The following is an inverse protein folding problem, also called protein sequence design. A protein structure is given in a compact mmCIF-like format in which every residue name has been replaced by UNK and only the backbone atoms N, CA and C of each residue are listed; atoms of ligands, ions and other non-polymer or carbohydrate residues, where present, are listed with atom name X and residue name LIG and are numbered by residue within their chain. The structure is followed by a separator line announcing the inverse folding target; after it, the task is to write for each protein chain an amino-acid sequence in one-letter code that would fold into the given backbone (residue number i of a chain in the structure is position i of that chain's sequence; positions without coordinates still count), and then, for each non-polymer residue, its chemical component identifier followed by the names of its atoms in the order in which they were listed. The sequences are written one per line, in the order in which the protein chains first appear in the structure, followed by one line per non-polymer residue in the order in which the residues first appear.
data_IF_953046016241
#
_entry.id   IF_953046016241
#
_cell.length_a   1.000
_cell.length_b   1.000
_cell.length_c   1.000
_cell.angle_alpha   90.00
_cell.angle_beta   90.00
_cell.angle_gamma   90.00
#
_symmetry.space_group_name_H-M   'P 1'
#
loop_
_entity.id
_entity.type
_entity.pdbx_description
1 polymer ?
#
# COMPACT_ATOMS: atom_id res chain seq x y z
N UNK A 1 -20.59 15.73 -17.81
CA UNK A 1 -20.09 16.36 -17.00
C UNK A 1 -18.62 15.91 -16.52
N UNK A 2 -18.09 16.81 -16.08
CA UNK A 2 -16.63 16.67 -15.87
C UNK A 2 -15.94 17.34 -14.37
N UNK A 3 -15.16 16.79 -14.00
CA UNK A 3 -14.64 16.76 -12.78
C UNK A 3 -12.73 16.98 -12.81
N UNK A 4 -12.61 18.26 -13.22
CA UNK A 4 -10.93 17.68 -13.77
C UNK A 4 -10.45 18.88 -12.60
N UNK A 5 -8.75 18.90 -12.18
CA UNK A 5 -8.25 19.95 -11.18
C UNK A 5 -6.77 20.01 -11.72
N UNK A 6 -6.71 21.31 -12.12
CA UNK A 6 -5.29 21.58 -12.35
C UNK A 6 -3.80 21.31 -11.34
N UNK A 7 -3.33 20.48 -12.04
CA UNK A 7 -1.66 20.30 -11.20
C UNK A 7 -1.15 21.53 -11.23
N UNK A 8 -0.67 22.03 -12.45
CA UNK A 8 -0.13 23.45 -12.64
C UNK A 8 -0.83 24.12 -13.99
N UNK A 9 0.00 24.95 -14.63
CA UNK A 9 -0.41 25.35 -15.81
C UNK A 9 -0.92 24.76 -17.41
N UNK A 10 0.02 23.23 -16.82
CA UNK A 10 -0.06 22.51 -18.46
C UNK A 10 -0.51 21.29 -18.04
N UNK A 11 -0.34 20.96 -16.89
CA UNK A 11 -1.02 19.76 -16.30
C UNK A 11 -2.22 19.78 -15.75
N UNK A 12 -3.16 18.69 -15.94
CA UNK A 12 -4.62 18.78 -15.58
C UNK A 12 -4.56 17.15 -15.02
N UNK A 13 -5.33 16.71 -14.07
CA UNK A 13 -5.60 15.84 -13.33
C UNK A 13 -7.29 15.52 -14.05
N UNK A 14 -7.15 14.30 -14.90
CA UNK A 14 -8.27 13.76 -15.46
C UNK A 14 -8.89 12.29 -15.32
N UNK A 15 -8.45 12.02 -14.00
CA UNK A 15 -8.62 10.81 -13.28
C UNK A 15 -10.40 11.12 -12.73
N UNK A 16 -11.02 10.06 -12.00
CA UNK A 16 -11.96 9.60 -11.46
C UNK A 16 -11.94 8.93 -9.55
N UNK A 17 -12.70 9.35 -8.81
CA UNK A 17 -13.13 8.80 -7.82
C UNK A 17 -13.82 7.94 -8.04
N UNK A 18 -13.77 6.78 -7.39
CA UNK A 18 -14.84 5.40 -7.28
C UNK A 18 -15.30 5.57 -5.73
N UNK A 19 -16.38 5.71 -5.19
CA UNK A 19 -17.08 5.52 -3.93
C UNK A 19 -18.16 3.59 -4.05
N UNK A 20 -18.06 3.65 -5.25
CA UNK A 20 -18.61 2.45 -5.20
C UNK A 20 -18.34 0.84 -5.25
N UNK A 21 -17.37 1.30 -5.37
CA UNK A 21 -16.32 -0.25 -5.35
C UNK A 21 -16.12 -0.64 -3.61
N UNK A 22 -16.74 -2.19 -3.85
CA UNK A 22 -16.47 -2.42 -2.68
C UNK A 22 -15.14 -2.97 -2.18
N UNK A 23 -14.42 -3.69 -2.85
CA UNK A 23 -13.07 -4.15 -3.04
C UNK A 23 -12.20 -3.80 -4.23
N UNK A 24 -11.12 -3.53 -3.91
CA UNK A 24 -10.08 -2.80 -4.27
C UNK A 24 -9.38 -4.58 -4.66
N UNK A 25 -8.77 -4.60 -6.06
CA UNK A 25 -8.17 -5.67 -6.61
C UNK A 25 -9.01 -7.18 -5.96
N UNK A 26 -10.31 -7.09 -5.99
CA UNK A 26 -11.18 -8.05 -5.46
C UNK A 26 -10.81 -8.46 -4.07
N UNK A 27 -10.02 -7.76 -3.71
CA UNK A 27 -9.56 -7.89 -1.97
C UNK A 27 -9.65 -6.77 -0.69
N UNK A 28 -9.32 -6.09 -1.37
CA UNK A 28 -9.11 -4.90 -0.24
C UNK A 28 -10.33 -3.74 -0.15
N UNK A 29 -11.11 -4.23 1.11
CA UNK A 29 -12.25 -3.25 1.40
C UNK A 29 -11.76 -1.57 1.18
N UNK A 30 -12.36 -1.16 0.32
CA UNK A 30 -12.10 0.45 0.42
C UNK A 30 -13.05 1.02 0.66
N UNK A 31 -14.32 1.39 2.35
CA UNK A 31 -15.31 1.98 2.67
C UNK A 31 -15.39 3.87 2.03
N UNK A 32 -13.93 4.54 2.10
CA UNK A 32 -13.84 5.67 1.79
C UNK A 32 -13.61 5.36 0.45
N UNK A 33 -14.11 4.51 -0.29
CA UNK A 33 -13.67 4.56 -1.54
C UNK A 33 -12.29 4.61 -2.38
N UNK A 34 -11.66 4.59 -3.52
CA UNK A 34 -10.23 5.10 -4.07
C UNK A 34 -10.30 5.85 -5.09
N UNK A 35 -9.05 6.57 -5.36
CA UNK A 35 -9.40 7.25 -6.42
C UNK A 35 -8.24 6.96 -7.85
N UNK A 36 -8.44 6.45 -9.05
CA UNK A 36 -7.96 6.52 -10.10
C UNK A 36 -7.18 7.75 -11.00
N UNK A 37 -5.82 8.13 -10.36
CA UNK A 37 -5.35 9.47 -11.26
C UNK A 37 -4.38 8.92 -12.28
N UNK A 38 -5.34 10.13 -13.43
CA UNK A 38 -4.55 9.93 -14.46
C UNK A 38 -4.34 11.78 -14.59
N UNK A 39 -3.16 11.71 -15.70
CA UNK A 39 -2.81 13.38 -16.03
C UNK A 39 -2.86 13.50 -17.67
N UNK A 40 -3.21 14.67 -18.04
CA UNK A 40 -2.76 15.15 -19.30
C UNK A 40 -1.88 16.25 -19.18
N UNK A 41 -1.05 16.52 -20.09
CA UNK A 41 0.06 17.35 -20.15
C UNK A 41 -0.23 18.17 -22.07
N UNK A 42 -0.82 19.09 -21.35
CA UNK A 42 -0.70 19.73 -22.81
C UNK A 42 0.11 21.07 -23.22
N UNK A 43 0.66 20.81 -24.06
CA UNK A 43 1.91 21.50 -24.81
C UNK A 43 1.96 21.33 -25.76
N UNK A 44 3.00 21.71 -26.85
CA UNK A 44 2.91 21.89 -28.57
C UNK A 44 2.31 20.35 -28.69
N UNK A 45 2.56 18.71 -28.20
CA UNK A 45 2.02 18.07 -28.32
C UNK A 45 1.91 17.23 -26.82
N UNK A 46 0.25 17.33 -26.89
CA UNK A 46 -0.36 16.73 -25.80
C UNK A 46 -0.15 15.25 -25.51
N UNK A 47 0.28 15.08 -24.21
CA UNK A 47 0.40 13.69 -23.36
C UNK A 47 -0.54 13.06 -22.72
N UNK A 48 -1.05 11.88 -22.56
CA UNK A 48 -1.93 11.42 -21.72
C UNK A 48 -0.90 10.27 -21.20
N UNK A 49 -1.40 9.93 -19.20
CA UNK A 49 -0.16 9.34 -18.44
C UNK A 49 -1.64 8.41 -17.91
N UNK A 50 -1.21 7.61 -18.03
CA UNK A 50 -2.56 5.94 -17.75
C UNK A 50 -3.97 6.41 -18.08
N UNK A 51 -4.45 5.29 -18.09
CA UNK A 51 -5.86 5.58 -17.48
C UNK A 51 -6.32 5.14 -16.54
N UNK A 52 -8.03 4.61 -16.19
CA UNK A 52 -8.79 4.35 -15.02
C UNK A 52 -9.80 2.80 -15.30
N UNK A 53 -9.80 2.29 -13.90
CA UNK A 53 -10.64 1.59 -14.05
C UNK A 53 -11.79 1.75 -14.63
N UNK A 54 -12.42 0.47 -15.34
CA UNK A 54 -13.83 0.84 -15.93
C UNK A 54 -14.91 1.10 -15.15
N UNK A 55 -14.29 0.98 -14.27
CA UNK A 55 -16.09 1.55 -12.99
C UNK A 55 -16.08 2.76 -13.17
N UNK A 56 -15.28 3.24 -13.49
CA UNK A 56 -15.07 5.25 -13.71
C UNK A 56 -15.04 5.30 -15.10
N UNK A 57 -14.71 4.83 -16.11
CA UNK A 57 -14.49 5.30 -17.63
C UNK A 57 -14.96 6.26 -17.94
N UNK A 58 -16.33 6.61 -17.22
CA UNK A 58 -17.50 7.41 -18.59
C UNK A 58 -16.66 8.76 -17.45
N UNK A 59 -16.72 9.05 -16.60
CA UNK A 59 -16.20 10.29 -16.01
C UNK A 59 -14.75 10.83 -16.11
N UNK A 60 -13.65 9.83 -16.33
CA UNK A 60 -12.61 10.04 -16.96
C UNK A 60 -12.43 10.14 -19.00
N UNK A 61 -13.47 9.35 -19.22
CA UNK A 61 -13.73 9.89 -20.77
C UNK A 61 -13.98 11.74 -21.06
N UNK A 62 -15.41 11.84 -20.23
CA UNK A 62 -15.35 13.46 -19.76
C UNK A 62 -14.71 14.10 -19.92
N UNK A 63 -13.64 13.69 -18.97
CA UNK A 63 -12.79 14.67 -18.13
C UNK A 63 -11.64 14.96 -19.37
N UNK A 64 -11.29 14.05 -19.98
CA UNK A 64 -10.14 13.90 -21.07
C UNK A 64 -11.04 14.71 -21.78
N UNK A 65 -12.10 14.30 -22.67
CA UNK A 65 -12.46 15.37 -23.94
C UNK A 65 -12.95 16.86 -23.51
N UNK A 66 -13.08 17.24 -22.10
CA UNK A 66 -13.32 18.69 -21.66
C UNK A 66 -11.33 19.31 -21.93
N UNK A 67 -11.04 18.92 -21.07
CA UNK A 67 -9.88 19.48 -21.24
C UNK A 67 -9.21 19.03 -22.91
N UNK A 68 -8.88 18.48 -23.67
CA UNK A 68 -8.68 18.53 -24.62
C UNK A 68 -9.61 19.50 -25.79
N UNK A 69 -10.58 19.93 -25.49
CA UNK A 69 -11.45 20.19 -26.16
C UNK A 69 -11.25 20.28 -27.78
N UNK A 70 -11.57 19.28 -28.36
CA UNK A 70 -11.42 18.90 -29.39
C UNK A 70 -10.29 18.91 -29.82
N UNK A 71 -9.08 18.51 -29.19
CA UNK A 71 -7.78 18.18 -29.97
C UNK A 71 -7.86 16.30 -29.71
N UNK A 72 -6.94 15.89 -30.02
CA UNK A 72 -6.64 14.72 -29.78
C UNK A 72 -5.04 14.65 -28.84
N UNK A 73 -5.00 13.61 -28.18
CA UNK A 73 -3.58 13.02 -27.44
C UNK A 73 -2.80 12.74 -28.54
N UNK A 74 -1.43 13.51 -28.23
CA UNK A 74 -0.28 12.94 -29.47
C UNK A 74 -0.11 11.82 -28.62
N UNK A 75 0.68 11.25 -27.45
CA UNK A 75 0.52 10.42 -26.54
C UNK A 75 -0.29 9.85 -25.82
N UNK A 76 -0.03 8.60 -25.68
CA UNK A 76 -0.40 7.74 -24.14
C UNK A 76 0.81 6.98 -23.70
N UNK A 77 1.24 7.22 -22.26
CA UNK A 77 2.43 6.94 -21.85
C UNK A 77 1.68 5.78 -20.70
N UNK A 78 2.07 4.54 -21.09
CA UNK A 78 1.50 3.27 -19.88
C UNK A 78 2.48 3.45 -18.84
N UNK A 79 2.96 3.79 -17.71
CA UNK A 79 3.57 3.44 -16.61
C UNK A 79 3.24 1.96 -16.11
N UNK A 80 1.76 1.50 -16.04
CA UNK A 80 1.54 -0.06 -15.12
C UNK A 80 0.42 -0.76 -15.93
N UNK A 81 0.60 -1.52 -16.04
CA UNK A 81 -0.39 -2.53 -16.99
C UNK A 81 -1.53 -3.37 -15.97
N UNK A 82 -1.57 -2.89 -14.76
CA UNK A 82 -2.91 -2.83 -14.00
C UNK A 82 -4.18 -2.61 -15.02
N UNK A 83 -5.29 -3.59 -14.80
CA UNK A 83 -6.37 -2.87 -15.32
C UNK A 83 -6.77 -1.82 -15.10
N UNK A 84 -7.06 -1.57 -13.67
CA UNK A 84 -7.35 -0.02 -13.15
C UNK A 84 -6.51 0.96 -13.55
N UNK A 85 -5.70 0.73 -14.19
CA UNK A 85 -4.52 1.84 -15.02
C UNK A 85 -4.67 1.80 -16.40
N UNK A 86 -4.88 0.68 -17.27
CA UNK A 86 -4.77 0.67 -18.08
C UNK A 86 -6.41 -0.15 -19.02
N UNK A 87 -7.80 0.02 -18.30
CA UNK A 87 -8.62 -0.61 -18.74
C UNK A 87 -9.42 0.12 -20.10
N UNK A 88 -8.90 1.28 -20.53
CA UNK A 88 -9.72 2.20 -21.23
C UNK A 88 -8.54 2.75 -22.56
N UNK A 89 -7.46 1.94 -22.32
CA UNK A 89 -6.47 1.85 -23.38
C UNK A 89 -6.60 1.46 -24.97
N UNK A 90 -7.21 0.34 -24.99
CA UNK A 90 -7.95 0.23 -26.51
C UNK A 90 -9.23 1.19 -27.05
N UNK A 91 -10.08 1.29 -25.75
CA UNK A 91 -11.40 2.21 -26.41
C UNK A 91 -10.67 3.65 -26.91
N UNK A 92 -9.07 4.00 -26.54
CA UNK A 92 -8.97 5.63 -26.38
C UNK A 92 -8.16 4.83 -28.15
N UNK A 93 -7.34 4.43 -28.22
CA UNK A 93 -6.79 3.83 -29.23
C UNK A 93 -7.50 3.62 -30.51
N UNK A 94 -8.83 3.14 -30.50
CA UNK A 94 -9.90 3.40 -30.97
C UNK A 94 -10.30 4.40 -31.38
N UNK A 95 -10.64 5.39 -30.47
CA UNK A 95 -11.05 7.26 -30.76
C UNK A 95 -10.11 7.46 -31.61
N UNK A 96 -8.70 7.23 -31.34
CA UNK A 96 -7.78 8.58 -31.29
C UNK A 96 -6.30 7.53 -32.38
N UNK A 97 -7.18 7.24 -33.70
CA UNK A 97 -6.10 6.00 -33.83
C UNK A 97 -4.42 6.79 -34.20
N UNK A 98 -4.65 8.09 -34.21
CA UNK A 98 -3.05 8.32 -34.00
C UNK A 98 -2.41 8.79 -33.41
N UNK A 99 -2.91 8.34 -32.36
CA UNK A 99 -2.01 8.58 -30.70
C UNK A 99 -1.08 7.48 -30.86
N UNK A 100 0.25 7.77 -30.95
CA UNK A 100 1.45 6.97 -29.98
C UNK A 100 0.89 6.31 -28.73
N UNK A 101 1.59 4.77 -28.44
CA UNK A 101 1.87 4.71 -27.07
C UNK A 101 2.94 4.20 -27.09
N UNK A 102 3.18 4.75 -25.79
CA UNK A 102 4.62 4.60 -24.85
C UNK A 102 4.35 4.09 -23.84
N UNK A 103 5.44 2.72 -23.47
CA UNK A 103 5.20 2.29 -22.77
C UNK A 103 6.74 1.27 -22.66
N UNK A 104 6.94 0.12 -21.33
CA UNK A 104 8.22 -0.96 -21.32
C UNK A 104 7.91 -1.83 -22.00
N UNK A 105 9.52 -2.80 -22.68
CA UNK A 105 9.48 -3.87 -23.70
C UNK A 105 8.51 -4.83 -22.38
N UNK A 106 8.15 -4.60 -21.36
CA UNK A 106 7.39 -5.83 -20.53
C UNK A 106 6.02 -5.57 -20.60
N UNK A 107 5.56 -4.35 -20.65
CA UNK A 107 4.39 -3.67 -20.55
C UNK A 107 3.50 -3.86 -22.25
N UNK A 108 4.50 -3.85 -23.29
CA UNK A 108 3.81 -3.97 -24.82
C UNK A 108 3.76 -5.54 -24.42
N UNK A 109 4.43 -7.03 -24.13
CA UNK A 109 3.68 -7.93 -23.84
C UNK A 109 2.48 -8.30 -22.85
N UNK A 110 2.37 -7.53 -21.91
CA UNK A 110 1.36 -7.34 -21.61
C UNK A 110 0.04 -7.31 -22.02
N UNK A 111 0.19 -5.80 -22.87
CA UNK A 111 -0.55 -5.26 -23.73
C UNK A 111 -1.73 -6.69 -24.86
N UNK A 112 -0.25 -7.07 -25.05
CA UNK A 112 -0.92 -8.43 -26.21
C UNK A 112 -1.64 -9.41 -25.27
N UNK A 113 -1.43 -9.67 -24.52
CA UNK A 113 -1.94 -10.40 -22.94
C UNK A 113 -3.24 -9.90 -22.53
N UNK A 114 -3.43 -8.84 -22.36
CA UNK A 114 -4.67 -8.09 -22.07
C UNK A 114 -5.69 -7.53 -22.81
N UNK A 115 -5.33 -7.27 -24.20
CA UNK A 115 -5.71 -6.89 -25.39
C UNK A 115 -5.71 -7.63 -26.53
N UNK A 116 -4.57 -7.25 -28.01
CA UNK A 116 -4.46 -8.36 -28.50
C UNK A 116 -3.11 -7.73 -29.09
N UNK A 117 -2.81 -8.33 -30.53
CA UNK A 117 -1.39 -7.93 -30.61
C UNK A 117 -1.67 -7.32 -31.77
N UNK A 118 -2.60 -6.53 -32.18
CA UNK A 118 -2.58 -5.03 -32.77
C UNK A 118 -2.34 -3.84 -31.96
N UNK A 119 -3.14 -3.87 -31.15
CA UNK A 119 -2.66 -2.91 -30.14
C UNK A 119 -1.57 -2.74 -29.64
N UNK A 120 -0.65 -3.88 -28.96
CA UNK A 120 0.47 -4.40 -29.10
C UNK A 120 1.57 -3.75 -30.39
N UNK A 121 1.33 -4.28 -31.54
CA UNK A 121 1.69 -3.76 -32.75
C UNK A 121 2.14 -1.95 -32.93
N UNK A 122 1.56 -1.33 -32.10
CA UNK A 122 1.33 -0.12 -32.08
C UNK A 122 2.04 1.09 -31.40
N UNK A 123 2.51 0.27 -30.34
CA UNK A 123 3.25 0.79 -28.74
C UNK A 123 4.92 0.91 -29.56
N UNK A 124 5.21 2.32 -29.00
CA UNK A 124 6.49 2.29 -28.90
C UNK A 124 7.29 2.09 -27.39
N UNK A 125 8.35 1.05 -28.09
CA UNK A 125 9.02 0.82 -26.56
C UNK A 125 10.19 1.68 -25.91
N UNK A 126 9.75 2.07 -25.04
CA UNK A 126 11.10 3.57 -23.83
C UNK A 126 11.34 2.50 -22.74
N UNK A 127 12.51 3.05 -22.50
CA UNK A 127 13.42 2.07 -21.44
C UNK A 127 14.18 3.59 -20.56
N UNK A 128 14.93 3.12 -19.34
CA UNK A 128 15.34 3.78 -18.64
C UNK A 128 16.69 4.69 -19.33
N UNK A 129 15.96 6.21 -19.19
CA UNK A 129 16.78 7.27 -20.01
C UNK A 129 16.72 8.15 -20.74
N UNK A 130 16.07 6.81 -21.80
CA UNK A 130 15.19 7.81 -22.85
C UNK A 130 13.85 9.11 -22.37
N UNK A 131 14.06 10.01 -23.29
CA UNK A 131 13.61 10.88 -23.10
C UNK A 131 12.18 11.51 -24.69
N UNK A 132 11.51 12.25 -24.07
CA UNK A 132 10.33 12.49 -25.14
C UNK A 132 10.41 13.85 -24.55
N UNK A 133 10.36 14.56 -26.14
CA UNK A 133 9.82 16.32 -25.93
C UNK A 133 9.04 16.69 -27.23
N UNK A 134 7.93 16.83 -25.92
CA UNK A 134 6.68 17.40 -26.12
C UNK A 134 6.54 19.26 -26.51
N UNK A 135 7.53 19.75 -27.03
CA UNK A 135 7.58 21.31 -26.58
C UNK A 135 8.13 21.73 -25.77
N UNK A 136 7.53 22.68 -24.87
CA UNK A 136 8.69 22.97 -23.65
C UNK A 136 8.86 21.84 -22.79
N UNK A 137 8.06 21.01 -22.57
CA UNK A 137 8.36 19.62 -21.79
C UNK A 137 9.57 18.54 -21.96
N UNK A 138 10.38 17.91 -21.75
CA UNK A 138 11.22 17.13 -21.84
C UNK A 138 11.00 15.65 -20.54
N UNK A 139 10.35 15.08 -20.89
CA UNK A 139 9.45 13.72 -20.44
C UNK A 139 10.90 12.76 -20.44
N UNK A 140 11.48 12.36 -19.23
CA UNK A 140 12.26 11.21 -19.11
C UNK A 140 12.18 10.47 -18.01
N UNK A 141 12.13 8.94 -18.89
CA UNK A 141 11.49 7.91 -18.37
C UNK A 141 12.16 6.88 -17.61
N UNK A 142 11.96 6.64 -16.36
CA UNK A 142 12.70 5.84 -15.42
C UNK A 142 12.24 4.48 -14.96
N UNK A 143 12.70 3.03 -14.82
CA UNK A 143 12.36 2.41 -15.28
C UNK A 143 12.02 2.03 -13.39
N UNK A 144 11.19 1.24 -13.00
CA UNK A 144 10.67 0.83 -11.28
C UNK A 144 10.31 -0.16 -11.03
N UNK A 145 10.83 -1.57 -11.50
CA UNK A 145 10.39 -2.65 -11.81
C UNK A 145 10.44 -3.34 -10.31
N UNK A 146 9.30 -4.00 -10.31
CA UNK A 146 8.57 -4.40 -8.65
C UNK A 146 8.04 -3.17 -8.05
N UNK A 147 7.65 -2.43 -8.63
CA UNK A 147 7.35 -1.39 -7.46
C UNK A 147 5.84 -1.24 -8.32
N UNK A 148 5.06 -1.56 -8.02
CA UNK A 148 5.24 -3.13 -7.66
C UNK A 148 4.45 -4.30 -8.61
N UNK A 149 4.50 -3.83 -9.97
CA UNK A 149 4.78 -5.04 -10.98
C UNK A 149 6.36 -4.97 -12.21
N UNK A 150 6.75 -5.63 -12.44
CA UNK A 150 7.75 -5.72 -13.20
C UNK A 150 8.12 -4.92 -14.37
N UNK A 151 6.55 -4.30 -15.00
CA UNK A 151 7.09 -3.62 -16.16
C UNK A 151 7.11 -2.27 -15.75
N UNK A 152 6.78 -1.71 -14.18
CA UNK A 152 6.41 -0.39 -14.17
C UNK A 152 7.88 0.53 -14.57
N UNK A 153 7.25 2.07 -15.22
CA UNK A 153 7.82 3.20 -15.87
C UNK A 153 7.51 3.95 -14.57
N UNK A 154 8.42 5.05 -14.56
CA UNK A 154 8.21 6.27 -14.45
C UNK A 154 8.18 7.19 -15.22
N UNK A 155 7.88 8.59 -15.29
CA UNK A 155 8.09 9.64 -16.03
C UNK A 155 8.63 11.15 -14.94
N UNK A 156 9.81 11.28 -15.10
CA UNK A 156 10.29 12.50 -14.70
C UNK A 156 10.16 13.66 -15.65
N UNK A 157 9.47 14.42 -15.44
CA UNK A 157 9.65 15.96 -16.58
C UNK A 157 10.42 16.49 -15.95
N UNK A 158 11.67 16.50 -16.77
CA UNK A 158 12.75 17.60 -16.60
C UNK A 158 12.41 19.45 -16.68
N UNK A 159 11.36 19.92 -16.94
CA UNK A 159 10.72 21.19 -16.83
C UNK A 159 10.31 21.51 -15.78
N UNK A 160 9.24 21.07 -15.30
CA UNK A 160 8.55 21.43 -14.37
C UNK A 160 9.02 20.46 -13.19
N UNK A 161 9.79 19.71 -13.26
CA UNK A 161 10.85 18.97 -12.21
C UNK A 161 9.71 18.00 -11.36
N UNK A 162 8.56 17.47 -11.93
CA UNK A 162 7.78 16.59 -11.37
C UNK A 162 8.23 15.15 -11.73
N UNK A 163 7.39 14.14 -11.03
CA UNK A 163 7.63 12.86 -11.00
C UNK A 163 5.95 11.97 -11.51
N UNK A 164 5.96 11.66 -11.91
CA UNK A 164 4.66 10.57 -12.20
C UNK A 164 5.06 9.07 -12.18
N UNK A 165 4.76 9.00 -10.38
CA UNK A 165 5.39 8.23 -9.94
C UNK A 165 4.90 6.64 -9.55
N UNK A 166 3.97 6.40 -10.93
CA UNK A 166 3.04 5.32 -11.00
C UNK A 166 1.97 5.11 -9.32
N UNK A 167 2.27 3.78 -9.21
CA UNK A 167 1.59 3.84 -7.70
C UNK A 167 2.42 4.14 -6.28
N UNK A 168 3.80 4.64 -6.67
CA UNK A 168 4.13 4.83 -5.69
C UNK A 168 3.61 5.68 -4.88
N UNK A 169 4.09 6.08 -3.73
CA UNK A 169 3.46 7.20 -3.33
C UNK A 169 1.96 7.06 -3.13
N UNK A 170 1.10 6.37 -4.04
CA UNK A 170 -0.13 6.27 -3.28
C UNK A 170 -0.83 5.88 -2.53
N UNK A 171 -2.31 6.05 -2.16
CA UNK A 171 -3.56 5.76 -0.60
C UNK A 171 -4.54 5.22 -1.43
N UNK A 172 -5.14 4.35 -0.78
CA UNK A 172 -6.61 4.33 -0.72
C UNK A 172 -7.33 5.69 -0.35
N UNK A 173 -8.52 5.64 -0.55
CA UNK A 173 -9.22 6.80 -0.49
C UNK A 173 -9.75 7.74 -1.52
N UNK A 174 -10.79 8.31 -1.60
CA UNK A 174 -11.28 9.23 -2.87
C UNK A 174 -10.97 10.18 -2.30
N UNK A 175 -10.46 11.59 -3.14
CA UNK A 175 -10.14 12.19 -3.29
C UNK A 175 -11.22 13.37 -2.83
N UNK A 176 -12.42 13.58 -2.43
CA UNK A 176 -12.91 14.20 -1.90
C UNK A 176 -13.06 15.92 -2.45
N UNK A 177 -12.55 16.15 -3.83
CA UNK A 177 -12.62 17.29 -4.48
C UNK A 177 -11.13 17.66 -3.75
N UNK A 178 -10.48 17.48 -3.00
CA UNK A 178 -9.07 17.97 -2.64
C UNK A 178 -8.02 17.31 -3.89
N UNK A 179 -7.13 17.88 -4.29
CA UNK A 179 -6.13 17.22 -5.25
C UNK A 179 -4.51 16.84 -4.48
N UNK A 180 -4.63 18.27 -3.99
CA UNK A 180 -3.28 17.98 -3.29
C UNK A 180 -3.37 17.79 -1.68
N UNK A 181 -2.00 16.98 -0.95
CA UNK A 181 -1.87 16.61 0.27
C UNK A 181 -1.97 17.83 1.31
N UNK A 182 -1.28 18.51 0.73
CA UNK A 182 -1.77 20.17 1.68
C UNK A 182 -2.97 20.99 1.60
N UNK A 183 -3.82 19.91 0.59
CA UNK A 183 -5.17 20.72 1.29
C UNK A 183 -6.09 19.52 2.34
N UNK A 184 -5.57 19.04 2.86
CA UNK A 184 -6.18 17.91 4.10
C UNK A 184 -5.43 18.08 5.34
N UNK A 185 -5.51 17.52 6.48
CA UNK A 185 -4.88 16.66 7.14
C UNK A 185 -4.54 15.27 7.05
N UNK A 186 -3.13 15.15 6.25
CA UNK A 186 -3.00 14.11 5.77
C UNK A 186 -2.62 12.75 7.25
N UNK A 187 -1.73 12.89 8.77
CA UNK A 187 -1.05 12.57 9.38
C UNK A 187 -2.72 12.16 10.22
N UNK A 188 -3.56 12.80 9.68
CA UNK A 188 -4.91 12.46 10.69
C UNK A 188 -6.00 11.43 9.48
N UNK A 189 -5.98 12.29 8.31
CA UNK A 189 -7.06 11.82 7.49
C UNK A 189 -6.62 10.70 6.35
N UNK A 190 -5.54 10.85 5.90
CA UNK A 190 -4.98 9.88 4.74
C UNK A 190 -3.66 8.79 5.58
N UNK A 191 -3.09 9.14 6.20
CA UNK A 191 -1.53 8.62 6.57
C UNK A 191 -1.60 6.97 6.76
N UNK A 192 -2.83 6.59 7.53
CA UNK A 192 -3.26 4.83 7.49
C UNK A 192 -3.82 4.56 6.97
N UNK A 193 -4.39 4.95 6.11
CA UNK A 193 -4.54 4.38 4.19
C UNK A 193 -3.77 4.25 3.33
N UNK A 194 -2.42 5.14 3.84
CA UNK A 194 -1.55 5.36 2.89
C UNK A 194 -0.43 4.29 3.27
N UNK A 195 -0.08 3.93 4.52
CA UNK A 195 0.69 3.33 4.85
C UNK A 195 -0.24 1.49 4.09
N UNK A 196 -1.60 1.63 4.65
CA UNK A 196 -2.25 0.57 4.31
C UNK A 196 -2.37 -0.70 3.03
N UNK A 197 -2.29 1.07 1.67
CA UNK A 197 -2.03 0.77 0.61
C UNK A 197 -0.26 0.19 0.38
N UNK A 198 0.47 1.14 0.93
CA UNK A 198 1.93 0.59 0.75
C UNK A 198 2.31 -1.13 1.34
N UNK A 199 2.10 -1.04 2.20
CA UNK A 199 1.68 -2.53 2.76
C UNK A 199 1.38 -3.85 2.33
N UNK A 200 0.22 -3.49 1.60
CA UNK A 200 -0.82 -4.52 1.16
C UNK A 200 -0.30 -4.68 -0.67
N UNK A 201 -0.19 -3.15 -1.03
CA UNK A 201 0.56 -3.17 -2.50
C UNK A 201 1.88 -3.51 -2.69
N UNK A 202 2.72 -2.95 -1.89
CA UNK A 202 4.17 -2.49 -2.56
C UNK A 202 4.81 -3.50 -1.48
N UNK A 203 4.46 -3.84 -0.33
CA UNK A 203 5.22 -4.06 0.99
C UNK A 203 6.15 -4.63 0.86
N UNK A 204 5.93 -5.97 0.04
CA UNK A 204 7.10 -7.22 -0.49
C UNK A 204 7.99 -6.88 -0.72
N UNK A 205 8.27 -5.95 -1.50
CA UNK A 205 9.42 -5.25 -2.42
C UNK A 205 10.21 -3.79 -2.03
N UNK A 206 9.94 -3.98 -0.34
CA UNK A 206 10.94 -3.09 -0.22
C UNK A 206 12.64 -2.46 -0.64
N UNK A 207 13.15 -3.35 -1.12
CA UNK A 207 14.55 -3.54 -1.61
C UNK A 207 14.55 -2.62 -2.98
N UNK A 208 13.42 -2.80 -3.88
CA UNK A 208 13.39 -2.56 -5.42
C UNK A 208 12.85 -0.73 -5.21
N UNK A 209 11.60 -1.08 -4.04
CA UNK A 209 11.45 0.94 -3.56
C UNK A 209 12.61 1.16 -3.18
N UNK A 210 13.87 0.60 -2.20
CA UNK A 210 15.09 1.51 -1.63
C UNK A 210 15.91 2.14 -3.16
N UNK A 211 15.53 0.99 -4.28
CA UNK A 211 16.36 1.37 -5.03
C UNK A 211 16.17 2.57 -6.15
N UNK A 212 14.30 2.40 -6.11
CA UNK A 212 13.64 3.59 -6.82
C UNK A 212 13.90 5.30 -5.66
N UNK A 213 13.67 4.66 -4.83
CA UNK A 213 14.31 5.93 -3.78
C UNK A 213 15.66 6.84 -4.34
N UNK A 214 16.64 6.09 -4.27
CA UNK A 214 18.08 6.57 -4.63
C UNK A 214 18.34 7.10 -5.83
N UNK A 215 17.23 6.29 -6.90
CA UNK A 215 17.22 6.95 -8.31
C UNK A 215 16.56 8.52 -8.28
N UNK A 216 15.58 8.63 -7.80
CA UNK A 216 14.63 9.60 -7.04
C UNK A 216 15.61 11.01 -6.44
N UNK A 217 16.34 10.43 -5.52
CA UNK A 217 16.91 11.36 -4.90
C UNK A 217 18.13 11.93 -5.63
N UNK A 218 18.08 11.66 -6.87
CA UNK A 218 19.45 12.35 -7.94
C UNK A 218 18.80 13.62 -8.78
N UNK A 219 17.64 13.42 -8.17
CA UNK A 219 16.30 14.38 -8.81
C UNK A 219 15.90 15.37 -8.43
N UNK A 220 15.84 16.31 -9.17
CA UNK A 220 15.41 17.82 -8.42
C UNK A 220 13.53 17.50 -8.70
N UNK A 221 12.62 17.08 -7.49
CA UNK A 221 11.91 16.40 -7.63
C UNK A 221 10.87 17.43 -6.96
N UNK A 222 9.77 18.50 -7.53
CA UNK A 222 9.32 18.97 -6.63
C UNK A 222 7.78 18.65 -6.65
N UNK A 223 7.66 17.98 -7.36
CA UNK A 223 5.40 17.27 -7.20
C UNK A 223 5.85 15.78 -7.38
N UNK A 224 5.51 14.95 -6.72
CA UNK A 224 5.02 13.76 -6.90
C UNK A 224 3.50 13.27 -7.47
N UNK A 225 3.42 12.66 -8.60
CA UNK A 225 1.90 12.27 -8.95
C UNK A 225 1.77 11.15 -9.03
N UNK A 226 1.42 10.63 -8.16
CA UNK A 226 0.74 8.99 -7.66
C UNK A 226 -0.37 8.75 -8.99
N UNK A 227 -0.62 7.37 -8.88
CA UNK A 227 -1.72 6.86 -9.81
C UNK A 227 -2.60 6.54 -9.10
N UNK A 228 -2.57 7.04 -7.26
CA UNK A 228 -3.97 6.93 -6.66
C UNK A 228 -3.43 7.60 -5.41
N UNK A 229 -4.64 8.63 -4.90
CA UNK A 229 -4.29 9.53 -3.82
C UNK A 229 -4.11 10.80 -4.01
N UNK A 230 -3.82 11.37 -3.18
CA UNK A 230 -2.90 13.00 -2.83
C UNK A 230 -1.65 13.12 -4.23
N UNK A 231 -1.93 14.12 -4.80
CA UNK A 231 -0.40 14.92 -5.42
C UNK A 231 0.31 15.51 -4.21
N UNK A 232 1.42 15.01 -4.15
CA UNK A 232 2.67 16.11 -3.50
C UNK A 232 3.26 17.12 -4.36
N UNK A 233 2.81 18.36 -3.42
CA UNK A 233 3.84 19.79 -4.41
C UNK A 233 4.46 20.35 -3.05
N UNK A 234 4.03 19.84 -1.95
CA UNK A 234 4.71 20.43 -0.46
C UNK A 234 5.06 19.44 0.46
N UNK A 235 5.74 19.59 1.22
CA UNK A 235 6.71 18.45 2.22
C UNK A 235 6.82 17.33 1.69
N UNK A 236 7.37 16.85 0.27
CA UNK A 236 7.69 15.70 -0.31
C UNK A 236 8.86 14.93 0.70
N UNK A 237 9.63 15.65 1.65
CA UNK A 237 10.28 14.74 2.56
C UNK A 237 10.02 14.22 3.49
N UNK A 238 8.30 14.24 4.17
CA UNK A 238 7.45 13.77 4.88
C UNK A 238 7.22 12.46 4.24
N UNK A 239 6.55 11.87 3.50
CA UNK A 239 6.05 10.62 2.45
C UNK A 239 7.06 9.68 1.97
N UNK A 240 8.17 10.79 1.06
CA UNK A 240 9.85 9.87 1.26
C UNK A 240 9.97 9.71 2.44
N UNK A 241 10.05 9.92 3.20
CA UNK A 241 10.84 9.19 4.84
C UNK A 241 10.08 8.05 4.82
N UNK A 242 8.60 8.45 5.00
CA UNK A 242 7.63 7.00 5.30
C UNK A 242 7.92 6.33 4.36
N UNK A 243 8.51 6.26 3.16
CA UNK A 243 8.34 5.08 1.80
C UNK A 243 9.91 4.13 2.42
N UNK A 244 10.93 5.71 2.63
CA UNK A 244 12.04 5.27 3.51
C UNK A 244 11.93 3.79 4.69
N UNK A 245 11.13 4.42 5.10
CA UNK A 245 11.33 3.78 6.49
C UNK A 245 10.52 2.14 6.43
N UNK A 246 9.11 2.17 5.83
CA UNK A 246 8.11 1.15 5.28
C UNK A 246 9.08 0.17 4.54
N UNK A 247 9.95 0.63 3.72
CA UNK A 247 11.15 -0.42 2.15
C UNK A 247 11.88 -0.67 3.10
N UNK A 248 12.13 -0.33 4.23
CA UNK A 248 13.35 -1.16 4.68
C UNK A 248 12.63 -1.52 6.52
N UNK A 249 11.68 -1.93 6.51
CA UNK A 249 10.80 -2.82 7.63
C UNK A 249 11.11 -2.09 8.58
N UNK A 250 11.55 -0.79 8.77
CA UNK A 250 11.67 -0.27 9.97
C UNK A 250 10.23 0.17 10.76
N UNK A 251 9.78 0.09 12.08
CA UNK A 251 8.70 0.14 12.83
C UNK A 251 8.14 2.09 12.64
N UNK A 252 7.52 1.97 12.63
CA UNK A 252 6.86 3.35 13.18
C UNK A 252 7.12 3.83 14.28
N UNK A 253 6.28 3.06 15.76
CA UNK A 253 6.03 3.18 16.71
C UNK A 253 6.75 2.21 17.34
N UNK A 254 7.82 2.43 17.99
CA UNK A 254 8.00 1.41 19.88
C UNK A 254 6.33 0.90 20.63
N UNK A 255 5.90 -0.26 20.33
CA UNK A 255 4.48 0.03 20.81
C UNK A 255 4.40 -1.49 20.03
N UNK A 256 3.17 -2.15 20.81
CA UNK A 256 2.39 -3.50 20.87
C UNK A 256 1.59 -3.40 19.66
N UNK A 257 1.22 -4.46 18.78
CA UNK A 257 0.02 -4.49 18.27
C UNK A 257 -0.85 -6.18 19.02
N UNK A 258 -1.76 -5.75 18.85
CA UNK A 258 -2.07 -7.15 19.59
C UNK A 258 -3.63 -7.56 18.65
N UNK A 259 -3.27 -8.83 18.17
CA UNK A 259 -4.45 -8.77 17.19
C UNK A 259 -4.33 -10.57 17.56
N UNK A 260 -5.82 -10.79 18.29
CA UNK A 260 -6.77 -11.75 19.00
C UNK A 260 -7.94 -12.10 18.25
N UNK A 261 -8.56 -13.46 18.39
CA UNK A 261 -9.28 -14.31 18.28
C UNK A 261 -10.32 -14.93 19.22
N UNK A 262 -11.21 -14.49 19.47
CA UNK A 262 -11.77 -15.04 20.72
C UNK A 262 -13.11 -16.38 20.61
N UNK A 263 -13.16 -17.04 20.78
CA UNK A 263 -14.77 -18.26 21.17
C UNK A 263 -16.24 -17.55 21.81
N UNK A 264 -15.43 -17.13 22.88
CA UNK A 264 -16.47 -16.54 24.09
C UNK A 264 -16.08 -15.54 25.30
N UNK A 265 -15.22 -15.05 24.46
CA UNK A 265 -14.29 -13.56 25.22
C UNK A 265 -12.97 -14.05 25.82
N UNK A 266 -12.80 -15.18 26.50
CA UNK A 266 -11.68 -15.57 27.36
C UNK A 266 -10.41 -15.25 26.78
N UNK A 267 -10.21 -15.75 25.81
CA UNK A 267 -8.93 -15.01 25.31
C UNK A 267 -8.67 -13.67 25.06
N UNK A 268 -10.10 -13.05 24.33
CA UNK A 268 -10.11 -11.72 24.32
C UNK A 268 -9.73 -10.70 25.97
N UNK A 269 -10.31 -11.63 26.92
CA UNK A 269 -10.12 -11.06 28.35
C UNK A 269 -8.73 -10.71 28.63
N UNK A 270 -8.16 -12.32 28.02
CA UNK A 270 -6.09 -12.26 28.30
C UNK A 270 -5.07 -11.69 27.35
N UNK A 271 -6.08 -10.99 26.62
CA UNK A 271 -5.23 -10.08 25.81
C UNK A 271 -6.18 -8.66 26.08
N UNK A 272 -6.70 -8.48 26.80
CA UNK A 272 -6.87 -7.08 27.37
C UNK A 272 -6.48 -6.92 28.77
N UNK A 273 -6.19 -8.26 29.56
CA UNK A 273 -4.87 -7.54 30.57
C UNK A 273 -3.82 -7.41 30.22
N UNK A 274 -3.74 -8.52 28.92
CA UNK A 274 -2.02 -7.95 28.53
C UNK A 274 -1.85 -6.99 28.28
N UNK A 275 -2.80 -5.91 27.54
CA UNK A 275 -3.11 -4.70 26.78
C UNK A 275 -2.87 -3.79 28.23
N UNK A 276 -3.87 -3.99 29.51
CA UNK A 276 -3.71 -3.04 30.32
C UNK A 276 -2.43 -2.77 31.15
N UNK A 277 -1.59 -3.93 31.47
CA UNK A 277 -0.17 -3.90 32.13
C UNK A 277 0.39 -3.39 31.39
N UNK A 278 0.49 -3.24 29.69
CA UNK A 278 1.54 -2.92 28.82
C UNK A 278 1.08 -1.30 28.80
N UNK A 279 -0.07 -0.88 28.82
CA UNK A 279 -0.36 1.17 28.95
C UNK A 279 -0.14 1.57 30.03
N UNK A 280 -0.16 0.99 31.44
CA UNK A 280 -0.09 1.27 32.31
C UNK A 280 1.32 1.75 32.90
N UNK A 281 1.98 0.81 31.94
CA UNK A 281 3.21 1.28 31.90
C UNK A 281 3.89 1.83 31.06
N UNK A 282 3.02 3.31 30.02
CA UNK A 282 3.10 3.72 29.15
C UNK A 282 3.32 3.18 27.81
N UNK A 283 3.38 1.96 27.17
CA UNK A 283 3.70 1.92 25.74
C UNK A 283 2.41 1.41 25.22
N UNK A 284 2.96 2.39 23.54
CA UNK A 284 1.19 2.06 22.95
C UNK A 284 0.57 0.74 22.41
N UNK A 285 -0.33 0.65 22.88
CA UNK A 285 -0.82 -0.52 21.96
C UNK A 285 -1.94 -0.58 21.31
N UNK A 286 -2.41 -1.28 20.14
CA UNK A 286 -3.32 -1.37 19.16
C UNK A 286 -3.81 -2.96 19.31
N UNK A 287 -5.34 -2.98 19.61
CA UNK A 287 -5.68 -4.26 19.46
C UNK A 287 -6.54 -4.39 18.62
N UNK A 288 -6.64 -5.52 17.88
CA UNK A 288 -7.64 -6.21 16.23
C UNK A 288 -7.91 -7.50 16.83
N UNK A 289 -9.61 -7.69 17.23
CA UNK A 289 -10.18 -8.85 17.11
C UNK A 289 -10.31 -9.09 14.99
N UNK A 290 -9.22 -10.65 15.26
CA UNK A 290 -9.24 -10.61 13.43
C UNK A 290 -10.19 -11.58 12.97
N UNK A 291 -11.41 -11.49 14.27
CA UNK A 291 -12.61 -12.11 13.68
C UNK A 291 -13.41 -11.31 12.76
N UNK A 292 -13.59 -10.00 12.89
CA UNK A 292 -14.68 -9.06 12.28
C UNK A 292 -13.63 -8.14 12.16
N UNK A 293 -12.38 -7.45 11.78
CA UNK A 293 -11.36 -7.02 11.27
C UNK A 293 -10.80 -7.74 9.91
N UNK A 294 -10.67 -6.88 8.74
CA UNK A 294 -10.07 -7.19 7.49
C UNK A 294 -8.52 -7.28 7.78
N UNK A 295 -7.35 -8.40 7.19
CA UNK A 295 -6.17 -8.64 7.05
C UNK A 295 -5.89 -7.50 6.90
N UNK A 296 -5.81 -6.66 5.97
CA UNK A 296 -5.10 -5.68 5.75
C UNK A 296 -5.24 -4.65 6.27
N UNK A 297 -5.73 -4.14 7.73
CA UNK A 297 -5.57 -3.48 8.42
C UNK A 297 -4.29 -3.54 9.38
N UNK A 298 -4.43 -4.82 9.40
CA UNK A 298 -3.84 -5.59 10.86
C UNK A 298 -2.31 -6.16 10.15
N UNK A 299 -2.12 -6.17 8.74
CA UNK A 299 -0.75 -6.15 8.08
C UNK A 299 -0.06 -4.76 8.02
N UNK A 300 -1.17 -3.61 7.82
CA UNK A 300 -0.62 -2.54 8.06
C UNK A 300 0.22 -1.77 9.39
N UNK A 301 -0.48 -2.25 10.54
CA UNK A 301 -0.22 -2.18 11.84
C UNK A 301 0.91 -3.06 12.19
N UNK A 302 1.22 -4.28 11.67
CA UNK A 302 2.04 -5.10 11.68
C UNK A 302 3.18 -4.60 11.21
N UNK A 303 3.56 -3.36 9.83
CA UNK A 303 4.45 -2.65 9.68
C UNK A 303 4.44 -1.56 10.81
N UNK A 304 3.48 -1.25 11.72
CA UNK A 304 3.68 0.13 12.39
C UNK A 304 4.12 -0.11 13.40
N UNK A 305 4.10 -1.28 14.24
CA UNK A 305 4.69 -1.50 15.94
C UNK A 305 5.95 -2.05 15.06
N UNK A 306 6.79 -2.02 16.52
CA UNK A 306 7.76 -3.17 16.83
C UNK A 306 7.30 -4.71 17.66
N UNK A 307 6.29 -4.21 18.08
CA UNK A 307 6.28 -5.37 18.69
C UNK A 307 4.81 -6.04 18.20
N UNK A 308 4.39 -7.44 18.03
CA UNK A 308 3.04 -8.21 17.72
C UNK A 308 3.01 -9.07 18.72
N UNK A 309 1.58 -9.16 19.12
CA UNK A 309 1.41 -10.31 20.00
C UNK A 309 0.14 -11.04 19.68
N UNK A 310 0.04 -12.19 19.38
CA UNK A 310 -1.04 -12.92 18.69
C UNK A 310 -1.90 -13.72 19.40
N UNK A 311 -2.92 -13.63 19.82
CA UNK A 311 -3.68 -14.58 20.94
C UNK A 311 -4.74 -15.09 20.24
N UNK A 312 -4.94 -16.57 20.34
CA UNK A 312 -5.79 -17.16 19.67
C UNK A 312 -6.23 -18.68 20.72
N UNK A 313 -7.46 -18.92 20.32
CA UNK A 313 -7.66 -20.32 21.09
C UNK A 313 -7.29 -21.80 20.23
N UNK A 314 -7.16 -22.41 20.36
CA UNK A 314 -7.12 -23.95 19.28
C UNK A 314 -8.53 -24.10 19.13
N UNK A 315 -8.54 -24.33 17.68
CA UNK A 315 -9.66 -24.41 17.09
C UNK A 315 -9.98 -26.05 16.01
N UNK A 316 -10.47 -27.03 16.15
CA UNK A 316 -10.49 -28.21 15.26
C UNK A 316 -9.13 -28.47 15.36
N UNK A 317 -8.27 -28.59 16.23
CA UNK A 317 -6.86 -29.34 16.63
C UNK A 317 -5.46 -28.15 15.97
N UNK A 318 -6.15 -27.27 15.59
CA UNK A 318 -5.22 -26.04 15.09
C UNK A 318 -5.47 -24.14 15.40
N UNK A 319 -4.75 -23.79 14.58
CA UNK A 319 -4.84 -21.95 14.85
C UNK A 319 -6.29 -21.79 14.39
N UNK A 320 -6.98 -21.04 15.38
CA UNK A 320 -8.25 -20.29 14.55
C UNK A 320 -8.02 -19.69 13.74
N UNK A 321 -9.39 -19.95 12.92
CA UNK A 321 -9.35 -20.08 11.02
C UNK A 321 -8.48 -18.53 10.84
N UNK A 322 -9.27 -17.45 11.18
CA UNK A 322 -8.89 -16.13 10.59
C UNK A 322 -7.46 -15.27 11.38
N UNK A 323 -6.61 -16.36 12.40
CA UNK A 323 -5.69 -16.05 13.05
C UNK A 323 -4.82 -16.41 11.83
N UNK A 324 -4.90 -18.00 11.44
CA UNK A 324 -3.95 -18.31 10.63
C UNK A 324 -4.23 -17.86 9.40
N UNK A 325 -5.15 -17.28 8.69
CA UNK A 325 -5.56 -16.57 7.88
C UNK A 325 -4.54 -14.94 7.97
N UNK A 326 -4.56 -14.43 9.10
CA UNK A 326 -3.90 -13.32 9.06
C UNK A 326 -2.20 -13.73 9.21
N UNK A 327 -1.71 -14.60 10.18
CA UNK A 327 -0.32 -14.91 9.90
C UNK A 327 0.53 -15.10 8.49
N UNK A 328 -0.90 -15.94 7.72
CA UNK A 328 -0.06 -15.87 6.62
C UNK A 328 -0.13 -14.71 5.36
N UNK A 329 -0.83 -14.11 5.71
CA UNK A 329 -0.91 -12.81 5.24
C UNK A 329 0.43 -12.30 5.36
N UNK A 330 0.54 -11.65 6.75
CA UNK A 330 1.43 -11.13 7.09
C UNK A 330 2.97 -11.81 6.44
N UNK A 331 2.96 -12.62 6.56
CA UNK A 331 4.42 -13.57 6.33
C UNK A 331 4.27 -13.39 4.78
N UNK A 332 3.18 -13.73 4.13
CA UNK A 332 3.14 -13.17 2.64
C UNK A 332 3.82 -12.02 1.79
N UNK A 333 3.43 -11.05 3.07
CA UNK A 333 4.18 -9.86 2.58
C UNK A 333 5.72 -9.36 2.90
N UNK A 334 6.03 -10.47 3.24
CA UNK A 334 7.86 -10.23 3.95
C UNK A 334 7.67 -9.79 4.34
N UNK A 335 7.20 -8.90 5.95
CA UNK A 335 7.19 -7.87 6.84
C UNK A 335 8.92 -8.91 7.55
N UNK A 336 9.88 -7.54 8.03
CA UNK A 336 11.26 -8.42 8.38
C UNK A 336 11.10 -7.49 9.85
N UNK A 337 11.76 -7.74 11.21
CA UNK A 337 12.86 -6.98 11.92
C UNK A 337 11.22 -6.95 13.11
N UNK A 338 10.53 -7.93 13.65
CA UNK A 338 9.74 -7.83 14.35
C UNK A 338 10.00 -8.75 15.96
N UNK A 339 9.68 -8.23 16.96
CA UNK A 339 9.51 -8.72 18.26
C UNK A 339 8.04 -9.43 18.45
N UNK A 340 7.70 -10.36 18.52
CA UNK A 340 6.22 -11.04 18.74
C UNK A 340 6.58 -12.47 19.95
N UNK A 341 5.24 -12.08 20.57
CA UNK A 341 4.45 -13.14 21.44
C UNK A 341 3.45 -13.67 21.47
N UNK A 342 3.39 -14.64 22.13
CA UNK A 342 2.21 -15.54 21.90
C UNK A 342 1.18 -16.03 22.92
N UNK A 343 -0.23 -15.69 22.80
CA UNK A 343 -0.77 -16.24 23.93
C UNK A 343 -2.14 -17.22 23.27
N UNK A 344 -1.90 -18.44 24.12
CA UNK A 344 -3.35 -19.49 23.42
C UNK A 344 -4.20 -19.38 24.30
N UNK A 345 -5.41 -20.18 23.78
CA UNK A 345 -6.02 -20.49 24.89
C UNK A 345 -6.71 -22.00 24.22
N UNK A 346 -6.75 -23.05 25.20
CA UNK A 346 -7.53 -24.73 24.93
C UNK A 346 -7.93 -24.99 26.00
N UNK A 347 -9.02 -25.32 27.01
CA UNK A 347 -9.33 -26.42 27.57
C UNK A 347 -8.98 -27.46 27.82
N UNK A 348 -8.66 -28.14 26.13
CA UNK A 348 -7.60 -29.18 26.31
C UNK A 348 -7.18 -29.16 25.52
N UNK A 349 -5.91 -29.78 25.51
CA UNK A 349 -4.88 -29.96 24.27
C UNK A 349 -4.52 -28.74 23.68
N UNK A 350 -4.24 -27.81 24.21
CA UNK A 350 -3.77 -26.25 23.46
C UNK A 350 -2.56 -26.76 22.51
N UNK A 351 -2.36 -26.08 21.35
CA UNK A 351 -1.55 -26.57 20.49
C UNK A 351 -1.33 -24.99 19.68
N UNK A 352 -2.21 -24.24 19.44
CA UNK A 352 -2.08 -23.06 18.75
C UNK A 352 -0.62 -22.58 19.22
N UNK A 353 0.10 -21.85 20.63
CA UNK A 353 1.17 -21.12 20.44
C UNK A 353 1.97 -21.62 19.40
N UNK A 354 2.33 -23.32 19.59
CA UNK A 354 3.34 -23.62 18.83
C UNK A 354 3.21 -23.82 17.24
N UNK A 355 1.92 -23.82 16.81
CA UNK A 355 1.35 -23.39 15.70
C UNK A 355 1.84 -21.91 14.97
N UNK A 356 1.32 -21.17 15.82
CA UNK A 356 1.54 -19.71 15.37
C UNK A 356 3.50 -19.40 15.08
N UNK A 357 4.10 -19.91 16.32
CA UNK A 357 5.13 -20.00 15.69
C UNK A 357 6.11 -20.25 15.02
N UNK A 358 6.19 -21.84 14.42
CA UNK A 358 6.37 -22.29 13.26
C UNK A 358 5.70 -21.73 12.09
N UNK A 359 4.80 -20.63 11.74
CA UNK A 359 4.58 -19.82 10.80
C UNK A 359 5.48 -18.50 11.22
N UNK A 360 6.04 -18.00 12.64
CA UNK A 360 6.49 -16.74 12.48
C UNK A 360 7.89 -16.83 12.48
N UNK A 361 8.66 -17.59 13.19
CA UNK A 361 10.05 -17.92 13.20
C UNK A 361 11.00 -18.41 11.60
N UNK A 362 10.02 -18.51 10.96
CA UNK A 362 11.52 -18.75 9.57
C UNK A 362 11.37 -16.95 8.79
N UNK A 363 10.38 -16.14 9.68
CA UNK A 363 10.36 -14.72 8.70
C UNK A 363 11.90 -13.85 9.38
N UNK A 364 12.25 -13.33 8.35
CA UNK A 364 13.57 -12.85 8.38
C UNK A 364 13.65 -11.49 9.75
N UNK A 365 14.38 -12.07 10.98
CA UNK A 365 14.58 -10.96 11.60
C UNK A 365 14.02 -10.77 12.54
N UNK A 366 12.52 -11.74 12.50
CA UNK A 366 11.52 -12.29 13.65
C UNK A 366 12.03 -12.97 15.14
N UNK A 367 11.43 -12.15 16.43
CA UNK A 367 12.03 -13.22 17.22
C UNK A 367 11.25 -12.99 18.26
N UNK A 368 11.15 -14.16 19.27
CA UNK A 368 9.93 -14.46 20.09
C UNK A 368 10.20 -13.74 21.48
N UNK A 369 9.38 -12.86 21.70
CA UNK A 369 9.82 -12.30 23.37
C UNK A 369 9.11 -12.93 24.48
N UNK A 370 9.48 -13.26 25.48
CA UNK A 370 9.16 -13.87 26.48
C UNK A 370 8.67 -15.42 25.88
N UNK A 371 7.76 -16.15 27.15
CA UNK A 371 7.48 -17.43 27.01
C UNK A 371 6.20 -17.22 26.46
N UNK A 372 5.68 -18.31 25.75
CA UNK A 372 4.16 -18.52 25.31
C UNK A 372 3.22 -17.90 26.57
N UNK A 373 1.75 -17.84 26.75
CA UNK A 373 1.22 -17.73 27.67
C UNK A 373 -0.33 -18.69 27.15
N UNK A 374 -0.24 -19.98 28.09
CA UNK A 374 -1.15 -20.80 28.09
C UNK A 374 -2.39 -20.49 28.91
N UNK A 375 -3.42 -19.73 28.38
CA UNK A 375 -4.73 -19.92 28.98
C UNK A 375 -5.56 -21.60 29.00
N UNK A 376 -6.26 -21.97 30.30
CA UNK A 376 -6.88 -22.88 30.05
C UNK A 376 -8.16 -22.30 30.14
N UNK A 377 -9.25 -22.25 28.90
CA UNK A 377 -10.68 -21.67 29.30
C UNK A 377 -10.57 -20.23 29.71
N UNK A 378 -10.48 -19.99 30.99
CA UNK A 378 -10.16 -19.07 32.26
C UNK A 378 -9.31 -18.43 32.48
N UNK A 379 -8.55 -17.34 32.64
CA UNK A 379 -7.44 -17.05 33.18
C UNK A 379 -7.37 -17.02 34.86
N UNK A 380 -7.12 -17.45 35.77
CA UNK A 380 -7.13 -17.61 36.94
C UNK A 380 -5.30 -16.81 37.17
N UNK A 381 -5.14 -17.27 38.58
CA UNK A 381 -4.24 -16.89 39.52
C UNK A 381 -2.39 -17.00 38.35
N UNK A 382 -2.23 -18.54 38.13
CA UNK A 382 -1.00 -18.83 37.74
C UNK A 382 -1.09 -17.95 36.27
N UNK A 383 -1.67 -17.99 35.83
CA UNK A 383 -2.54 -16.97 34.05
C UNK A 383 -1.93 -15.58 34.30
N UNK A 384 -2.71 -14.61 35.49
CA UNK A 384 -2.23 -13.88 35.37
C UNK A 384 -1.13 -13.58 35.60
N UNK A 385 -0.19 -14.35 36.45
CA UNK A 385 1.09 -14.33 37.08
C UNK A 385 2.42 -14.30 35.08
N UNK A 386 1.78 -15.13 34.47
CA UNK A 386 2.24 -15.25 33.34
C UNK A 386 1.89 -14.08 32.38
N UNK A 387 0.76 -13.67 32.16
CA UNK A 387 0.23 -12.86 31.68
C UNK A 387 1.27 -11.48 32.21
N UNK A 388 1.61 -11.45 33.06
CA UNK A 388 2.15 -10.42 33.86
C UNK A 388 3.64 -10.35 33.54
N UNK A 389 3.90 -11.91 33.45
CA UNK A 389 5.50 -11.98 33.39
C UNK A 389 6.08 -11.71 31.46
N UNK A 390 4.38 -11.69 30.96
CA UNK A 390 5.11 -11.37 29.32
C UNK A 390 5.07 -9.78 29.38
N UNK A 391 4.14 -9.20 30.10
CA UNK A 391 4.24 -7.81 29.61
C UNK A 391 5.57 -7.24 29.99
N UNK A 392 6.47 -7.77 31.05
CA UNK A 392 7.34 -6.90 31.86
C UNK A 392 8.36 -7.39 30.82
N UNK A 393 8.64 -8.65 29.68
CA UNK A 393 9.51 -8.94 29.09
C UNK A 393 9.08 -8.33 28.23
N UNK A 394 8.20 -8.18 27.18
CA UNK A 394 7.63 -6.68 25.97
C UNK A 394 8.30 -5.52 26.44
N UNK A 395 7.36 -5.05 27.75
CA UNK A 395 8.36 -4.13 28.19
C UNK A 395 10.20 -3.60 27.99
N UNK A 396 10.80 -4.57 28.77
CA UNK A 396 11.86 -4.69 28.66
C UNK A 396 12.24 -4.49 27.12
N UNK A 397 12.42 -5.56 26.46
CA UNK A 397 12.41 -5.76 24.95
C UNK A 397 12.02 -4.39 24.35
N UNK A 398 11.17 -3.57 24.26
CA UNK A 398 10.63 -2.41 23.89
C UNK A 398 11.70 -1.22 23.78
N UNK A 399 12.01 -1.18 25.34
CA UNK A 399 13.08 -0.23 26.26
C UNK A 399 14.24 -0.23 25.52
N UNK A 400 14.91 -1.51 25.30
CA UNK A 400 15.98 -2.00 24.71
C UNK A 400 17.12 -2.30 25.85
N UNK A 401 16.45 -2.63 27.01
CA UNK A 401 16.85 -2.84 28.45
C UNK A 401 17.29 -4.66 28.21
N UNK A 402 18.60 -5.04 28.03
CA UNK A 402 19.18 -6.06 27.21
C UNK A 402 18.96 -7.03 29.27
N UNK A 403 18.09 -8.03 29.23
CA UNK A 403 17.98 -9.18 30.55
C UNK A 403 19.40 -9.65 30.34
#
# INVERSE_FOLDING_TARGET
MYCTRKVNDDYTWVGADCRRLALFEGVFGVPDGVSFNSYLLMDDKTVLFDTVDSAVRTTFRENVAHVLNGKAPDYLVVHHMEPDHAAEMADLARQYPDMGILCSAAAKNMIAQFFDAELAGRVTVVKEGDTLCTGRHTLRFIAAPMVHWPEVLMTYDETDKLLLSADAFGSFGALNGTLFADEVDFDREVLDEARRYYTNIVGKYGAQVQAVLQKAAGLDIRMLLPLHGHVWRQDLGYILGKYDLWSRWEPEVRGVMIAYASVYGNTENAANILACRLVEQGVKVKMYDVSVTHSSYVVSDAFKYSHLVFAAPTYNGGVFITMDEVLRDIASHGLQNRGFALLENGTWAPVTARQMAALLEPLKGWRQVGESVTVRSAAHAPQLAAIEGLAAALIADISGEKQ
#
